data_IF_772580046233
#
_entry.id   IF_772580046233
#
_cell.length_a   1.000
_cell.length_b   1.000
_cell.length_c   1.000
_cell.angle_alpha   90.00
_cell.angle_beta   90.00
_cell.angle_gamma   90.00
#
_symmetry.space_group_name_H-M   'P 1'
#
loop_
_entity.id
_entity.type
_entity.pdbx_description
1 polymer ?
#
# COMPACT_ATOMS: atom_id res chain seq x y z
N UNK A 1 -59.36 4.30 -33.63
CA UNK A 1 -57.76 5.16 -32.64
C UNK A 1 -56.47 4.37 -33.11
N UNK A 2 -56.14 6.02 -33.58
CA UNK A 2 -54.61 5.29 -34.19
C UNK A 2 -54.21 6.72 -35.04
N UNK A 3 -52.78 6.58 -35.30
CA UNK A 3 -52.17 7.66 -35.90
C UNK A 3 -51.46 8.56 -34.77
N UNK A 4 -50.08 8.87 -34.64
CA UNK A 4 -49.60 10.49 -34.05
C UNK A 4 -48.44 10.05 -34.77
N UNK A 5 -48.09 10.14 -36.07
CA UNK A 5 -46.68 10.03 -36.64
C UNK A 5 -46.32 11.65 -36.54
N UNK A 6 -45.37 12.55 -36.20
CA UNK A 6 -44.81 13.73 -37.11
C UNK A 6 -43.20 13.44 -37.00
N UNK A 7 -42.70 13.90 -38.26
CA UNK A 7 -41.07 14.02 -38.36
C UNK A 7 -40.32 15.54 -38.10
N UNK A 8 -39.03 15.33 -38.36
CA UNK A 8 -38.05 16.73 -38.01
C UNK A 8 -38.46 18.02 -38.81
N UNK A 9 -37.67 18.88 -38.31
CA UNK A 9 -37.13 19.97 -39.32
C UNK A 9 -35.78 20.60 -38.21
N UNK A 10 -34.52 20.90 -38.41
CA UNK A 10 -33.69 21.39 -38.42
C UNK A 10 -33.69 22.88 -38.57
N UNK A 11 -32.05 23.79 -38.17
CA UNK A 11 -31.65 24.80 -38.75
C UNK A 11 -32.05 26.11 -37.44
N UNK A 12 -31.02 26.44 -37.04
CA UNK A 12 -30.83 27.64 -36.22
C UNK A 12 -29.56 28.14 -35.64
N UNK A 13 -28.69 28.42 -36.59
CA UNK A 13 -27.07 28.81 -36.72
C UNK A 13 -27.04 30.34 -35.81
N UNK A 14 -26.40 30.87 -34.50
CA UNK A 14 -26.25 32.11 -33.98
C UNK A 14 -25.09 31.64 -33.44
N UNK A 15 -24.23 32.51 -34.02
CA UNK A 15 -22.79 32.79 -33.82
C UNK A 15 -22.86 33.79 -32.93
N UNK A 16 -22.15 33.32 -31.32
CA UNK A 16 -21.74 33.94 -30.16
C UNK A 16 -20.46 33.40 -29.90
N UNK A 17 -19.48 34.54 -29.62
CA UNK A 17 -17.98 33.44 -29.17
C UNK A 17 -18.29 33.48 -27.60
N UNK A 18 -17.62 32.33 -27.48
CA UNK A 18 -17.30 31.45 -26.28
C UNK A 18 -16.21 30.86 -26.59
N UNK A 19 -15.20 31.57 -25.65
CA UNK A 19 -13.55 31.06 -25.54
C UNK A 19 -13.96 29.35 -25.87
N UNK A 20 -14.16 28.41 -26.36
CA UNK A 20 -13.87 26.84 -25.88
C UNK A 20 -12.23 26.40 -25.45
N UNK A 21 -12.46 26.42 -24.43
CA UNK A 21 -11.93 25.19 -24.00
C UNK A 21 -11.67 24.04 -23.89
N UNK A 22 -10.96 23.39 -24.95
CA UNK A 22 -11.72 22.34 -25.61
C UNK A 22 -11.11 21.09 -24.62
N UNK A 23 -12.77 20.90 -23.79
CA UNK A 23 -13.58 19.89 -23.16
C UNK A 23 -12.91 18.24 -24.40
N UNK A 24 -11.61 18.05 -23.81
CA UNK A 24 -11.51 16.37 -24.12
C UNK A 24 -12.03 15.47 -22.76
N UNK A 25 -13.09 14.95 -22.79
CA UNK A 25 -13.94 14.22 -23.41
C UNK A 25 -13.70 12.76 -22.09
N UNK A 26 -14.43 12.59 -21.82
CA UNK A 26 -14.73 11.14 -20.99
C UNK A 26 -14.94 10.15 -21.81
N UNK A 27 -14.04 9.07 -21.77
CA UNK A 27 -14.74 7.99 -22.53
C UNK A 27 -14.90 6.59 -21.59
N UNK A 28 -16.08 6.70 -21.28
CA UNK A 28 -17.28 5.40 -21.27
C UNK A 28 -16.61 4.40 -20.31
N UNK A 29 -16.83 3.94 -19.45
CA UNK A 29 -16.19 1.95 -18.86
C UNK A 29 -17.53 1.52 -19.02
N UNK A 30 -17.17 1.26 -20.17
CA UNK A 30 -18.31 -0.04 -20.77
C UNK A 30 -17.44 -1.66 -20.71
N UNK A 31 -17.55 -2.89 -19.94
CA UNK A 31 -16.83 -4.15 -20.34
C UNK A 31 -15.89 -4.09 -20.23
N UNK A 32 -14.50 -3.62 -19.69
CA UNK A 32 -13.21 -3.60 -19.37
C UNK A 32 -12.48 -4.51 -20.51
N UNK A 33 -12.19 -3.28 -21.64
CA UNK A 33 -11.34 -3.96 -22.88
C UNK A 33 -10.52 -2.18 -22.94
N UNK A 34 -9.20 -2.08 -23.04
CA UNK A 34 -8.46 -1.34 -23.81
C UNK A 34 -8.06 -1.18 -25.08
N UNK A 35 -8.45 0.08 -25.48
CA UNK A 35 -7.88 0.22 -27.09
C UNK A 35 -6.85 1.14 -26.78
N UNK A 36 -6.07 1.36 -28.45
CA UNK A 36 -4.75 1.94 -28.74
C UNK A 36 -5.50 3.67 -28.80
N UNK A 37 -3.94 4.25 -28.30
CA UNK A 37 -4.01 5.39 -28.51
C UNK A 37 -3.04 6.51 -28.61
N UNK A 38 -3.12 7.66 -28.09
CA UNK A 38 -1.64 9.10 -28.66
C UNK A 38 -1.61 9.85 -26.70
N UNK A 39 -0.82 9.64 -26.75
CA UNK A 39 -0.55 10.58 -25.82
C UNK A 39 0.25 11.72 -25.54
N UNK A 40 0.10 12.96 -25.75
CA UNK A 40 0.70 14.08 -25.67
C UNK A 40 1.73 14.74 -24.06
N UNK A 41 3.07 14.58 -24.55
CA UNK A 41 3.95 14.91 -23.19
C UNK A 41 3.82 16.37 -23.09
N UNK A 42 4.30 17.03 -22.38
CA UNK A 42 4.03 18.72 -21.74
C UNK A 42 5.13 19.19 -23.04
N UNK A 43 6.09 18.46 -23.17
CA UNK A 43 6.48 19.43 -24.12
C UNK A 43 6.04 19.09 -26.00
N UNK A 44 4.85 18.96 -25.86
CA UNK A 44 4.81 18.80 -27.53
C UNK A 44 4.89 17.35 -28.56
N UNK A 45 5.48 16.49 -28.02
CA UNK A 45 5.64 14.93 -28.39
C UNK A 45 4.20 14.57 -28.49
N UNK A 46 3.71 14.06 -29.20
CA UNK A 46 2.90 12.65 -29.41
C UNK A 46 3.83 11.11 -29.44
N UNK A 47 3.70 10.35 -28.41
CA UNK A 47 3.69 9.29 -28.68
C UNK A 47 2.62 8.36 -28.71
N UNK A 48 2.78 7.05 -29.63
CA UNK A 48 1.58 5.97 -30.01
C UNK A 48 1.91 4.79 -29.03
N UNK A 49 1.18 4.90 -28.41
CA UNK A 49 0.82 3.49 -27.36
C UNK A 49 -0.43 2.28 -28.43
N UNK A 50 0.98 1.23 -28.81
CA UNK A 50 0.21 -0.02 -29.50
C UNK A 50 -1.15 -0.34 -28.42
N UNK A 51 -2.06 -0.99 -29.23
CA UNK A 51 -3.15 -1.80 -28.43
C UNK A 51 -2.13 -3.08 -27.84
N UNK A 52 -1.96 -3.53 -26.48
CA UNK A 52 -1.76 -4.38 -26.01
C UNK A 52 -2.52 -5.63 -26.25
N UNK A 53 -1.31 -6.49 -27.20
CA UNK A 53 -1.93 -7.90 -27.43
C UNK A 53 -1.94 -8.97 -26.36
N UNK A 54 -3.33 -8.85 -25.65
CA UNK A 54 -3.16 -10.03 -24.82
C UNK A 54 -3.13 -11.36 -25.60
N UNK A 55 -1.91 -11.73 -25.25
CA UNK A 55 -1.54 -13.17 -25.10
C UNK A 55 -0.45 -13.68 -24.00
N UNK A 56 -0.52 -13.53 -22.74
CA UNK A 56 -0.04 -14.39 -21.75
C UNK A 56 -0.97 -14.20 -20.75
N UNK A 57 -2.19 -14.87 -20.29
CA UNK A 57 -2.87 -15.12 -18.99
C UNK A 57 -1.73 -15.85 -17.93
N UNK A 58 -1.55 -14.14 -17.51
CA UNK A 58 -0.87 -14.43 -15.80
C UNK A 58 -2.04 -13.96 -14.66
N UNK A 59 -2.93 -15.13 -14.62
CA UNK A 59 -3.35 -15.55 -13.80
C UNK A 59 -2.26 -16.09 -12.54
N UNK A 60 -2.34 -15.30 -11.90
CA UNK A 60 -1.29 -15.61 -10.58
C UNK A 60 -2.33 -16.71 -9.73
N UNK A 61 -2.48 -18.06 -10.44
CA UNK A 61 -2.80 -19.10 -9.21
C UNK A 61 -1.54 -18.72 -8.40
N UNK A 62 -2.38 -18.75 -7.48
CA UNK A 62 -1.36 -18.59 -5.91
C UNK A 62 -1.16 -20.05 -5.02
N UNK A 63 -0.72 -21.11 -5.88
CA UNK A 63 -0.88 -22.80 -6.08
C UNK A 63 0.53 -22.76 -6.28
N UNK A 64 1.61 -22.01 -6.69
CA UNK A 64 2.91 -22.76 -7.02
C UNK A 64 3.88 -21.93 -5.44
N UNK A 65 3.06 -21.38 -4.26
CA UNK A 65 3.84 -20.99 -3.74
C UNK A 65 3.65 -22.05 -2.55
N UNK A 66 5.08 -22.89 -2.07
CA UNK A 66 4.74 -23.69 -1.06
C UNK A 66 4.65 -23.64 -0.03
N UNK A 67 3.23 -24.01 0.58
CA UNK A 67 2.95 -24.64 1.82
C UNK A 67 3.77 -25.59 2.18
N UNK A 68 4.16 -25.38 3.50
CA UNK A 68 5.22 -26.42 3.60
C UNK A 68 6.33 -25.89 3.78
N UNK A 69 7.36 -25.02 4.09
CA UNK A 69 8.87 -24.88 4.18
C UNK A 69 9.00 -23.37 5.88
N UNK A 70 8.30 -23.38 6.30
CA UNK A 70 8.56 -22.71 7.55
C UNK A 70 9.05 -23.31 8.64
N UNK A 71 9.40 -24.44 8.41
CA UNK A 71 9.87 -25.69 9.79
C UNK A 71 11.39 -25.37 9.57
N UNK A 72 11.89 -25.14 8.56
CA UNK A 72 13.19 -24.94 8.40
C UNK A 72 14.24 -24.06 8.97
N UNK A 73 13.63 -22.80 9.69
CA UNK A 73 14.31 -21.79 10.05
C UNK A 73 13.50 -21.27 12.01
N UNK A 74 13.41 -22.23 12.28
CA UNK A 74 13.48 -22.19 13.57
C UNK A 74 15.02 -22.96 14.62
N UNK A 75 15.75 -23.52 13.10
CA UNK A 75 16.87 -23.51 14.10
C UNK A 75 17.80 -21.92 14.08
N UNK A 76 17.53 -20.83 13.29
CA UNK A 76 18.49 -19.76 13.31
C UNK A 76 18.04 -18.85 14.73
N UNK A 77 17.49 -19.03 15.69
CA UNK A 77 17.11 -18.80 16.96
C UNK A 77 18.19 -19.46 17.89
N UNK A 78 18.80 -20.23 17.95
CA UNK A 78 20.11 -20.93 18.49
C UNK A 78 21.34 -20.44 18.57
N UNK A 79 21.80 -19.47 17.86
CA UNK A 79 22.90 -18.78 17.43
C UNK A 79 23.15 -17.49 18.27
N UNK A 80 22.01 -16.99 18.75
CA UNK A 80 22.54 -15.72 19.60
C UNK A 80 23.04 -16.04 20.84
N UNK A 81 23.27 -17.08 21.46
CA UNK A 81 24.13 -17.73 22.49
C UNK A 81 25.41 -18.40 22.45
N UNK A 82 25.95 -17.65 21.56
CA UNK A 82 27.84 -18.16 21.52
C UNK A 82 28.35 -17.67 20.38
N UNK A 83 28.75 -16.08 20.47
CA UNK A 83 30.29 -15.74 19.79
C UNK A 83 30.50 -14.29 19.94
N UNK A 84 31.13 -14.10 20.98
CA UNK A 84 32.52 -13.04 20.95
C UNK A 84 33.36 -13.65 20.46
N UNK A 85 33.51 -12.58 19.00
CA UNK A 85 34.92 -12.74 18.70
C UNK A 85 34.60 -11.94 17.51
N UNK A 86 35.94 -10.81 17.11
CA UNK A 86 35.95 -9.60 16.22
C UNK A 86 36.66 -10.13 14.99
N UNK A 87 35.58 -10.37 14.06
CA UNK A 87 35.91 -9.48 12.41
C UNK A 87 35.01 -10.22 11.38
N UNK A 88 33.85 -9.69 11.71
CA UNK A 88 32.92 -10.23 10.15
C UNK A 88 32.74 -8.64 9.64
N UNK A 89 33.37 -8.19 7.87
CA UNK A 89 32.99 -7.03 7.76
C UNK A 89 31.57 -6.77 7.21
N UNK A 90 31.36 -5.73 8.12
CA UNK A 90 30.06 -4.84 8.27
C UNK A 90 29.51 -4.32 7.10
N UNK A 91 29.20 -4.56 6.19
CA UNK A 91 28.20 -3.84 4.66
C UNK A 91 27.19 -2.67 5.43
N UNK A 92 28.27 -1.77 5.64
CA UNK A 92 27.50 0.24 6.58
C UNK A 92 26.59 0.55 5.60
N UNK A 93 26.26 0.33 4.74
CA UNK A 93 24.78 0.76 4.10
C UNK A 93 23.50 0.88 4.48
N UNK A 94 23.23 0.03 5.62
CA UNK A 94 21.67 0.47 6.08
C UNK A 94 21.79 0.70 7.76
N UNK A 95 23.75 1.70 8.17
CA UNK A 95 23.27 2.15 9.42
C UNK A 95 23.35 3.82 9.26
N UNK A 96 22.02 4.08 9.39
CA UNK A 96 22.24 5.55 9.59
C UNK A 96 21.41 4.97 11.09
N UNK A 97 22.63 5.96 11.98
CA UNK A 97 21.94 5.84 13.64
C UNK A 97 20.60 6.14 14.19
N UNK A 98 20.30 5.59 14.64
CA UNK A 98 18.67 5.44 15.09
C UNK A 98 18.34 6.91 16.25
N UNK A 99 18.44 7.98 15.67
CA UNK A 99 18.01 8.86 15.89
C UNK A 99 16.70 8.41 15.84
N UNK A 100 16.51 8.19 17.26
CA UNK A 100 14.49 8.42 17.83
C UNK A 100 14.30 9.60 17.51
N UNK A 101 13.09 9.77 16.41
CA UNK A 101 12.45 10.62 16.06
C UNK A 101 11.11 10.95 17.32
N UNK A 102 11.68 10.66 19.05
CA UNK A 102 11.02 10.76 19.94
C UNK A 102 9.98 12.00 20.10
N UNK A 103 10.13 13.17 19.45
CA UNK A 103 9.33 14.03 19.14
C UNK A 103 8.34 14.28 18.84
N UNK A 104 7.54 13.01 17.83
CA UNK A 104 6.27 12.96 17.17
C UNK A 104 5.91 13.87 16.33
N UNK A 105 7.22 14.41 15.97
CA UNK A 105 6.91 15.31 14.65
C UNK A 105 7.72 15.21 13.65
N UNK A 106 6.69 15.26 12.12
CA UNK A 106 7.14 14.76 11.22
C UNK A 106 8.49 15.34 10.15
N UNK A 107 9.52 14.78 9.95
CA UNK A 107 10.44 15.35 9.31
C UNK A 107 10.74 14.82 7.28
N UNK A 108 9.83 14.23 7.17
CA UNK A 108 9.45 13.81 6.15
C UNK A 108 10.65 13.05 5.03
N UNK A 109 11.59 12.64 5.69
CA UNK A 109 12.72 11.90 5.39
C UNK A 109 12.26 10.84 4.09
N UNK A 110 12.64 10.55 3.08
CA UNK A 110 12.28 9.30 2.81
C UNK A 110 13.57 8.84 1.94
N UNK A 111 13.62 7.70 1.59
CA UNK A 111 14.21 6.38 1.13
C UNK A 111 15.16 6.67 -0.17
N UNK A 112 16.28 6.91 0.29
CA UNK A 112 17.18 7.47 -0.83
C UNK A 112 17.60 6.16 -2.32
N UNK A 113 16.85 4.94 -1.67
CA UNK A 113 16.80 3.98 -2.88
C UNK A 113 15.70 4.23 -3.66
N UNK A 114 14.34 4.56 -2.49
CA UNK A 114 12.61 4.16 -3.40
C UNK A 114 12.71 5.11 -4.00
N UNK A 115 13.23 6.70 -4.06
CA UNK A 115 13.23 7.88 -4.46
C UNK A 115 13.95 7.74 -6.66
N UNK A 116 14.50 6.69 -6.03
CA UNK A 116 15.28 6.44 -8.01
C UNK A 116 14.46 5.68 -8.53
N UNK A 117 13.58 5.10 -7.85
CA UNK A 117 12.67 4.15 -8.35
C UNK A 117 10.91 5.50 -9.19
N UNK A 118 11.25 6.96 -8.38
CA UNK A 118 10.36 7.36 -8.07
C UNK A 118 8.95 6.79 -7.26
N UNK A 119 9.45 6.67 -6.16
CA UNK A 119 8.62 6.53 -5.05
C UNK A 119 9.37 7.02 -3.62
N UNK A 120 8.03 7.85 -2.96
CA UNK A 120 8.93 8.40 -1.87
C UNK A 120 7.98 7.10 -0.15
N UNK A 121 9.19 6.69 -0.23
CA UNK A 121 9.01 5.94 1.12
C UNK A 121 9.31 6.55 2.32
N UNK A 122 8.58 6.83 3.06
CA UNK A 122 9.00 7.63 4.71
C UNK A 122 9.31 6.82 5.79
N UNK A 123 10.14 6.97 6.66
CA UNK A 123 11.21 6.69 7.93
C UNK A 123 9.77 6.30 8.44
N UNK A 124 10.01 5.23 9.35
CA UNK A 124 9.50 5.06 10.43
C UNK A 124 10.77 3.91 11.21
N UNK A 125 10.43 4.21 12.82
CA UNK A 125 10.86 3.81 14.07
C UNK A 125 10.26 2.22 13.85
N UNK A 126 11.43 1.41 14.02
CA UNK A 126 11.03 0.01 14.51
C UNK A 126 10.70 -0.27 16.08
N UNK A 127 9.19 -0.53 16.19
CA UNK A 127 9.02 -0.63 17.33
C UNK A 127 9.78 -1.87 18.67
N UNK A 128 9.40 -1.93 19.57
CA UNK A 128 10.28 -2.17 20.71
C UNK A 128 9.52 -3.64 20.71
N UNK A 129 10.23 -4.76 21.16
CA UNK A 129 9.80 -6.58 21.25
C UNK A 129 9.16 -6.18 22.66
N UNK A 130 9.24 -5.28 23.48
CA UNK A 130 8.50 -4.96 24.54
C UNK A 130 6.93 -4.61 24.71
N UNK A 131 7.12 -3.58 23.38
CA UNK A 131 5.33 -2.81 23.44
C UNK A 131 4.86 -3.73 22.12
N UNK A 132 5.06 -4.56 21.59
CA UNK A 132 4.70 -6.19 21.29
C UNK A 132 3.62 -7.11 21.94
N UNK A 133 2.51 -7.63 21.34
CA UNK A 133 1.96 -8.27 21.65
C UNK A 133 1.57 -9.44 20.33
N UNK A 134 0.77 -10.59 21.16
CA UNK A 134 0.75 -11.36 19.75
C UNK A 134 -0.75 -11.07 19.67
N UNK A 135 -1.25 -10.72 18.02
CA UNK A 135 -2.87 -10.87 17.66
C UNK A 135 -3.31 -12.33 16.92
N UNK A 136 -2.61 -13.57 17.41
CA UNK A 136 -2.74 -14.66 17.01
C UNK A 136 -1.51 -15.14 15.85
N UNK A 137 -1.49 -16.59 15.88
CA UNK A 137 -0.37 -17.01 14.76
C UNK A 137 0.85 -16.22 15.20
N UNK A 138 1.86 -16.05 14.21
CA UNK A 138 2.88 -15.02 14.27
C UNK A 138 3.00 -13.53 14.10
N UNK A 139 1.64 -13.31 13.85
CA UNK A 139 1.32 -11.79 14.25
C UNK A 139 1.64 -10.91 15.22
N UNK A 140 1.73 -9.99 15.26
CA UNK A 140 2.25 -9.11 16.41
C UNK A 140 1.66 -7.36 16.21
N UNK A 141 1.06 -6.84 17.42
CA UNK A 141 0.93 -5.39 17.45
C UNK A 141 0.97 -4.67 18.03
N UNK A 142 1.57 -3.43 18.53
CA UNK A 142 1.69 -3.00 19.79
C UNK A 142 0.42 -3.04 20.61
N UNK A 143 0.43 -3.40 21.93
CA UNK A 143 -0.76 -3.12 22.91
C UNK A 143 -1.87 -2.94 22.49
N UNK A 144 -1.92 -1.30 22.34
CA UNK A 144 -2.99 -0.41 22.35
C UNK A 144 -4.09 -0.89 20.86
N UNK A 145 -2.71 -1.00 19.40
CA UNK A 145 -3.54 -1.72 18.06
C UNK A 145 -4.15 -2.93 18.30
N UNK A 146 -3.37 -3.46 18.76
CA UNK A 146 -4.01 -4.79 19.15
C UNK A 146 -5.63 -4.64 20.07
N UNK A 147 -5.48 -4.06 20.93
CA UNK A 147 -6.78 -4.03 21.57
C UNK A 147 -7.82 -2.97 20.74
N UNK A 148 -7.24 -2.53 19.92
CA UNK A 148 -8.19 -1.38 19.32
C UNK A 148 -8.56 -2.34 18.00
N UNK A 149 -8.07 -3.66 17.56
CA UNK A 149 -8.37 -4.43 16.55
C UNK A 149 -9.29 -5.79 16.88
N UNK A 150 -9.17 -5.72 18.60
CA UNK A 150 -10.08 -6.66 19.15
C UNK A 150 -11.21 -6.13 19.16
N UNK A 151 -11.55 -5.01 18.96
CA UNK A 151 -12.61 -4.00 19.06
C UNK A 151 -13.54 -4.16 18.03
N UNK A 152 -12.72 -3.82 17.05
CA UNK A 152 -12.71 -3.30 15.29
C UNK A 152 -13.38 -5.23 14.92
N UNK A 153 -12.59 -6.02 15.20
CA UNK A 153 -13.32 -7.42 14.82
C UNK A 153 -14.68 -8.13 15.40
N UNK A 154 -14.53 -7.23 16.97
CA UNK A 154 -15.67 -8.10 17.35
C UNK A 154 -16.88 -7.31 16.94
N UNK A 155 -16.86 -5.64 16.40
CA UNK A 155 -17.95 -5.11 16.03
C UNK A 155 -18.28 -5.49 14.17
N UNK A 156 -17.21 -5.99 13.80
CA UNK A 156 -17.39 -6.11 12.10
C UNK A 156 -17.87 -7.75 12.29
N UNK A 157 -17.88 -8.38 13.24
CA UNK A 157 -18.48 -9.72 13.51
C UNK A 157 -19.71 -9.78 13.75
N UNK A 158 -20.51 -8.47 14.28
CA UNK A 158 -21.61 -8.70 14.93
C UNK A 158 -22.62 -7.96 13.79
N UNK A 159 -21.55 -7.45 12.26
CA UNK A 159 -22.32 -7.19 11.24
C UNK A 159 -21.91 -8.04 10.15
N UNK A 160 -21.68 -9.48 10.37
CA UNK A 160 -21.89 -10.78 10.11
C UNK A 160 -20.52 -10.65 8.70
N UNK A 161 -19.25 -10.12 9.24
CA UNK A 161 -18.35 -9.55 8.42
C UNK A 161 -17.13 -10.32 9.27
N UNK A 162 -16.23 -10.92 8.75
CA UNK A 162 -14.52 -11.34 8.90
C UNK A 162 -13.88 -10.40 8.38
N UNK A 163 -13.03 -9.71 9.73
CA UNK A 163 -11.58 -8.97 9.15
C UNK A 163 -10.46 -10.09 9.35
N UNK A 164 -9.78 -11.09 8.86
CA UNK A 164 -8.48 -11.74 8.76
C UNK A 164 -7.54 -10.72 8.82
N UNK A 165 -6.28 -11.19 9.76
CA UNK A 165 -4.94 -10.36 9.03
C UNK A 165 -3.75 -11.22 8.81
N UNK A 166 -3.43 -10.88 7.38
CA UNK A 166 -2.68 -11.54 6.92
C UNK A 166 -0.84 -10.96 7.15
N UNK A 167 -0.59 -9.93 7.72
CA UNK A 167 0.10 -9.51 8.08
C UNK A 167 0.31 -8.34 8.96
N UNK A 168 1.37 -8.38 10.06
CA UNK A 168 1.24 -7.19 10.85
C UNK A 168 3.06 -6.59 11.28
N UNK A 169 3.24 -6.49 12.21
CA UNK A 169 4.30 -5.91 12.89
C UNK A 169 5.85 -7.08 11.89
N UNK A 170 6.88 -6.15 10.86
CA UNK A 170 7.40 -6.34 10.58
C UNK A 170 8.54 -5.57 10.75
N UNK A 171 9.91 -6.30 11.42
CA UNK A 171 10.79 -5.72 11.60
C UNK A 171 11.55 -5.26 10.62
N UNK A 172 12.47 -4.05 10.53
CA UNK A 172 13.60 -3.71 9.37
C UNK A 172 14.03 -4.97 8.83
N UNK A 173 14.48 -6.06 9.59
CA UNK A 173 15.60 -7.06 9.02
C UNK A 173 14.51 -7.72 8.13
N UNK A 174 13.46 -8.12 8.59
CA UNK A 174 12.16 -8.95 7.88
C UNK A 174 12.20 -8.37 6.65
N UNK A 175 11.42 -7.38 6.57
CA UNK A 175 11.45 -6.29 5.05
C UNK A 175 12.45 -6.52 4.49
N UNK A 176 14.02 -6.35 4.99
CA UNK A 176 14.88 -6.53 3.86
C UNK A 176 14.61 -7.44 3.44
N UNK A 177 14.46 -8.87 4.31
CA UNK A 177 14.41 -10.43 3.64
C UNK A 177 13.66 -10.32 2.30
N UNK A 178 12.47 -9.66 2.70
CA UNK A 178 11.47 -9.47 1.19
C UNK A 178 11.93 -8.76 0.11
N UNK A 179 12.53 -7.91 0.26
CA UNK A 179 13.29 -6.90 -0.51
C UNK A 179 14.40 -8.04 -1.15
N UNK A 180 15.13 -8.53 -0.96
CA UNK A 180 15.93 -9.15 -1.32
C UNK A 180 15.59 -10.48 -2.34
N UNK A 181 14.62 -11.02 -1.53
CA UNK A 181 13.94 -12.54 -2.12
C UNK A 181 13.28 -11.55 -4.12
N UNK A 182 12.78 -10.54 -3.57
CA UNK A 182 11.94 -9.94 -4.46
C UNK A 182 13.25 -9.92 -5.93
N UNK A 183 14.49 -8.88 -5.17
CA UNK A 183 15.85 -8.71 -6.16
C UNK A 183 16.11 -10.51 -6.74
N UNK A 184 16.11 -11.41 -6.07
CA UNK A 184 16.47 -12.39 -6.27
C UNK A 184 15.72 -13.23 -7.37
N UNK A 185 14.32 -13.11 -7.14
CA UNK A 185 13.43 -13.40 -8.48
C UNK A 185 13.42 -12.02 -9.60
N UNK A 186 14.45 -11.62 -9.96
CA UNK A 186 14.42 -10.43 -10.92
C UNK A 186 13.79 -9.85 -11.47
N UNK A 187 12.88 -9.05 -9.91
CA UNK A 187 12.40 -7.97 -9.87
C UNK A 187 13.22 -6.58 -9.86
N UNK A 188 13.33 -6.07 -10.78
CA UNK A 188 13.46 -4.75 -10.73
C UNK A 188 13.28 -3.73 -9.42
N UNK A 189 13.60 -2.79 -8.53
CA UNK A 189 13.87 -1.74 -7.58
C UNK A 189 12.14 -0.86 -7.68
N UNK A 190 12.18 -0.61 -8.75
CA UNK A 190 11.23 -0.03 -9.44
C UNK A 190 9.43 -0.73 -9.64
N UNK A 191 9.68 -1.68 -9.87
CA UNK A 191 8.53 -2.93 -9.29
C UNK A 191 8.16 -3.17 -8.22
N UNK A 192 9.65 -3.47 -7.05
CA UNK A 192 9.88 -3.52 -6.01
C UNK A 192 9.08 -2.78 -4.74
N UNK A 193 9.14 -1.06 -5.30
CA UNK A 193 9.40 -0.47 -4.31
C UNK A 193 7.81 0.43 -4.54
N UNK A 194 7.23 -0.20 -5.50
CA UNK A 194 5.94 0.89 -6.41
C UNK A 194 4.95 -0.23 -5.07
N UNK A 195 5.25 -1.41 -4.57
CA UNK A 195 4.35 -2.50 -4.01
C UNK A 195 4.39 -3.13 -2.51
N UNK A 196 6.01 -2.47 -2.22
CA UNK A 196 6.67 -3.11 -1.17
C UNK A 196 7.85 -1.83 -0.15
N UNK A 197 7.65 -0.99 0.96
CA UNK A 197 8.44 -0.40 1.40
C UNK A 197 10.08 -0.50 1.19
N UNK A 198 10.90 -0.12 1.14
CA UNK A 198 12.20 -0.10 1.63
C UNK A 198 12.43 -0.34 2.95
N UNK A 199 13.23 -1.21 3.75
CA UNK A 199 14.10 -1.23 4.98
C UNK A 199 13.48 -0.26 5.55
N UNK A 200 13.27 -0.08 6.63
CA UNK A 200 13.31 1.35 7.82
C UNK A 200 12.20 2.32 7.40
N UNK A 201 11.45 1.98 6.47
CA UNK A 201 10.31 3.03 5.63
C UNK A 201 9.17 2.27 5.25
N UNK A 202 8.99 1.33 6.18
CA UNK A 202 7.00 0.91 6.45
C UNK A 202 6.35 0.86 7.83
N UNK A 203 5.09 1.14 7.76
CA UNK A 203 4.09 1.50 8.45
C UNK A 203 4.13 0.54 9.77
N UNK A 204 4.77 -1.04 8.99
CA UNK A 204 4.36 -2.24 9.73
C UNK A 204 5.72 -2.66 10.76
N UNK A 205 6.66 -1.47 10.70
CA UNK A 205 7.88 -1.38 11.69
C UNK A 205 6.94 -0.82 13.00
N UNK A 206 6.17 0.19 12.77
CA UNK A 206 5.55 0.82 14.14
C UNK A 206 5.02 -0.10 14.94
N UNK A 207 4.43 -1.87 14.36
CA UNK A 207 3.65 -2.24 15.00
C UNK A 207 2.31 -1.50 15.20
N UNK A 208 1.84 -0.80 14.54
CA UNK A 208 0.46 -0.18 13.98
C UNK A 208 0.11 -0.13 13.11
N UNK A 209 0.47 -0.72 12.65
CA UNK A 209 -0.41 -1.16 10.49
C UNK A 209 -0.89 -2.93 10.53
N UNK A 210 -1.17 -3.02 9.96
CA UNK A 210 -1.52 -4.48 9.14
C UNK A 210 -2.54 -4.65 8.04
N UNK A 211 -2.02 -5.79 7.47
CA UNK A 211 -2.81 -6.12 6.50
C UNK A 211 -4.06 -6.98 6.48
N UNK A 212 -4.70 -6.92 5.82
CA UNK A 212 -6.58 -7.83 6.29
C UNK A 212 -6.14 -8.20 4.76
N UNK A 213 -6.44 -9.88 5.17
CA UNK A 213 -6.92 -11.00 3.65
C UNK A 213 -8.11 -10.69 3.02
N UNK A 214 -7.76 -10.85 1.42
CA UNK A 214 -6.37 -11.12 1.07
C UNK A 214 -5.53 -9.70 0.74
N UNK A 215 -4.49 -10.20 1.17
CA UNK A 215 -3.34 -9.03 0.47
C UNK A 215 -3.13 -9.04 -1.43
N UNK A 216 -4.52 -8.64 -1.63
CA UNK A 216 -4.13 -7.90 -2.88
C UNK A 216 -5.63 -6.78 -3.32
N UNK A 217 -5.76 -6.83 -4.74
CA UNK A 217 -6.53 -5.67 -5.22
C UNK A 217 -8.04 -6.53 -5.00
N UNK A 218 -8.57 -7.64 -4.74
CA UNK A 218 -9.65 -8.50 -4.73
C UNK A 218 -10.62 -7.93 -3.52
N UNK A 219 -9.14 -7.66 -2.57
CA UNK A 219 -9.85 -7.26 -1.10
C UNK A 219 -10.41 -5.74 -1.52
N UNK A 220 -10.44 -4.80 -2.21
CA UNK A 220 -10.87 -3.86 -2.48
C UNK A 220 -12.76 -3.84 -2.87
N UNK A 221 -12.66 -5.20 -3.75
CA UNK A 221 -14.51 -6.07 -3.94
C UNK A 221 -15.27 -6.50 -3.08
N UNK A 222 -14.52 -6.67 -1.74
CA UNK A 222 -15.02 -7.50 -0.44
C UNK A 222 -16.38 -6.34 0.51
N UNK A 223 -17.42 -7.61 1.02
CA UNK A 223 -17.83 -7.00 2.33
C UNK A 223 -16.79 -6.22 3.47
N UNK A 224 -15.95 -7.17 3.72
CA UNK A 224 -14.83 -6.71 4.69
C UNK A 224 -14.33 -4.88 4.91
N UNK A 225 -13.68 -5.19 3.36
CA UNK A 225 -13.82 -3.44 2.51
C UNK A 225 -14.51 -2.58 2.75
N UNK A 226 -15.79 -2.64 2.44
CA UNK A 226 -16.79 -2.09 2.32
C UNK A 226 -17.11 -1.28 3.66
N UNK A 227 -16.91 -2.32 4.67
CA UNK A 227 -17.93 -2.40 6.05
C UNK A 227 -16.10 -1.26 6.94
N UNK A 228 -14.86 -1.37 6.36
CA UNK A 228 -14.06 -0.60 7.15
C UNK A 228 -14.14 0.49 6.43
N UNK A 229 -14.50 1.05 5.90
CA UNK A 229 -14.56 1.99 5.10
C UNK A 229 -15.69 2.72 5.83
N UNK A 230 -16.32 2.35 6.03
CA UNK A 230 -17.17 2.98 7.28
C UNK A 230 -17.09 2.99 8.32
N UNK A 231 -16.64 2.24 8.82
CA UNK A 231 -16.44 1.86 10.44
C UNK A 231 -15.49 2.23 11.16
N UNK A 232 -13.95 1.64 10.43
CA UNK A 232 -12.68 1.76 10.90
C UNK A 232 -12.23 2.50 11.90
N UNK A 233 -12.20 4.17 11.30
CA UNK A 233 -12.17 5.31 11.62
C UNK A 233 -12.71 5.33 13.49
N UNK A 234 -14.21 4.80 13.76
CA UNK A 234 -14.86 4.63 14.98
C UNK A 234 -13.55 3.88 15.95
N UNK A 235 -12.71 3.19 15.65
CA UNK A 235 -11.91 2.46 16.29
C UNK A 235 -10.39 3.09 16.17
N UNK A 236 -10.44 3.91 15.26
CA UNK A 236 -9.03 4.50 15.50
C UNK A 236 -8.27 3.90 14.21
N UNK A 237 -8.52 3.45 13.44
CA UNK A 237 -8.25 2.90 12.00
C UNK A 237 -8.60 3.01 10.95
N UNK A 238 -7.82 4.02 10.30
CA UNK A 238 -7.50 4.23 9.12
C UNK A 238 -6.45 3.41 7.88
N UNK A 239 -6.98 3.57 6.37
CA UNK A 239 -6.12 3.17 5.08
C UNK A 239 -5.34 3.81 4.85
N UNK A 240 -4.36 3.74 5.05
CA UNK A 240 -2.92 4.66 4.76
C UNK A 240 -2.33 4.69 3.38
N UNK A 241 -2.67 4.33 2.00
CA UNK A 241 -2.57 4.37 0.88
C UNK A 241 -3.70 4.14 0.18
N UNK A 242 -4.52 5.55 -0.10
CA UNK A 242 -5.39 6.00 -0.98
C UNK A 242 -4.94 6.84 -2.09
N UNK A 243 -6.04 6.05 -3.55
CA UNK A 243 -5.84 7.51 -4.30
C UNK A 243 -5.06 8.57 -3.66
N UNK A 244 -5.32 9.50 -3.04
CA UNK A 244 -5.04 10.69 -2.75
C UNK A 244 -3.37 10.51 -2.46
N UNK A 245 -3.30 9.87 -1.54
CA UNK A 245 -1.58 9.37 -0.86
C UNK A 245 -0.75 8.88 -2.28
N UNK A 246 -1.24 8.08 -3.09
CA UNK A 246 -0.70 7.82 -4.26
C UNK A 246 0.01 9.03 -5.28
N UNK A 247 -0.82 10.16 -5.16
CA UNK A 247 -0.55 11.24 -6.35
C UNK A 247 0.56 11.72 -5.59
N UNK A 248 1.24 11.78 -4.60
CA UNK A 248 2.68 12.24 -3.98
C UNK A 248 3.87 10.86 -3.53
N UNK A 249 3.17 9.87 -2.77
CA UNK A 249 4.31 9.15 -2.24
C UNK A 249 4.36 8.02 -3.72
N UNK A 250 3.64 7.95 -4.77
CA UNK A 250 3.39 6.67 -5.82
C UNK A 250 3.70 5.15 -5.15
N UNK A 251 3.46 5.34 -4.07
CA UNK A 251 2.93 3.82 -3.65
C UNK A 251 1.74 3.41 -4.33
N UNK A 252 1.67 2.12 -4.75
CA UNK A 252 0.78 1.90 -4.85
C UNK A 252 -0.99 1.94 -4.27
N UNK A 253 -1.94 2.12 -4.89
CA UNK A 253 -3.59 2.10 -4.03
C UNK A 253 -2.97 0.45 -2.92
N UNK A 254 -2.95 0.66 -1.49
CA UNK A 254 -3.25 -0.92 -0.45
C UNK A 254 -4.60 -0.97 0.25
N UNK A 255 -5.96 -1.61 -1.10
CA UNK A 255 -7.09 -1.80 0.12
C UNK A 255 -7.02 -2.51 1.45
N UNK A 256 -6.10 -3.01 1.56
CA UNK A 256 -5.60 -4.40 2.05
C UNK A 256 -4.91 -4.07 3.63
N UNK A 257 -4.16 -2.73 3.32
CA UNK A 257 -2.99 -1.81 4.26
C UNK A 257 -3.82 -1.09 5.25
N UNK A 258 -4.07 -1.18 6.66
CA UNK A 258 -4.70 0.01 7.59
C UNK A 258 -3.76 -0.11 8.66
N UNK A 259 -3.57 1.29 8.81
CA UNK A 259 -2.98 1.63 10.15
C UNK A 259 -3.68 2.22 11.64
N UNK A 260 -3.04 2.21 13.11
CA UNK A 260 -3.98 2.76 13.99
C UNK A 260 -3.73 3.82 14.30
N UNK A 261 -4.21 4.94 14.67
CA UNK A 261 -3.79 6.07 14.95
C UNK A 261 -4.90 6.81 16.16
N UNK A 262 -5.44 6.15 16.92
CA UNK A 262 -6.79 6.24 18.08
C UNK A 262 -5.75 6.51 19.56
N UNK A 263 -4.79 6.65 19.20
CA UNK A 263 -3.78 6.98 20.53
C UNK A 263 -2.86 8.33 20.53
N UNK A 264 -2.27 9.12 21.45
CA UNK A 264 -1.02 10.56 20.77
C UNK A 264 0.04 9.36 20.63
N UNK A 265 0.76 8.13 21.04
CA UNK A 265 1.90 7.36 21.44
C UNK A 265 1.81 6.61 19.57
N UNK A 266 0.59 6.50 19.04
CA UNK A 266 0.32 5.93 18.01
C UNK A 266 0.81 6.82 16.91
N UNK A 267 -0.13 7.87 16.59
CA UNK A 267 0.38 9.20 15.98
C UNK A 267 1.84 9.59 16.03
N UNK A 268 2.26 9.88 17.37
CA UNK A 268 3.72 9.96 17.03
C UNK A 268 4.62 9.59 16.44
N UNK A 269 4.30 7.79 16.46
CA UNK A 269 4.93 6.67 15.97
C UNK A 269 5.07 6.82 14.55
N UNK A 270 3.88 7.26 14.13
CA UNK A 270 3.43 7.32 12.02
C UNK A 270 3.00 8.78 12.06
N UNK A 271 3.73 9.68 12.98
CA UNK A 271 3.95 11.07 12.33
C UNK A 271 4.66 11.54 10.85
N UNK A 272 5.57 10.84 10.29
CA UNK A 272 5.77 11.22 9.06
C UNK A 272 4.35 10.52 7.74
N UNK A 273 3.53 9.75 7.91
CA UNK A 273 2.42 9.60 7.07
C UNK A 273 1.81 10.72 6.83
N UNK A 274 1.72 12.30 7.48
CA UNK A 274 1.25 13.40 7.04
C UNK A 274 1.86 14.14 6.08
N UNK A 275 2.99 13.36 5.17
CA UNK A 275 3.87 13.58 4.55
C UNK A 275 3.53 12.86 3.30
N UNK A 276 2.33 12.10 3.40
CA UNK A 276 1.81 10.83 2.05
C UNK A 276 0.84 12.45 1.31
N UNK A 277 0.87 13.87 1.94
CA UNK A 277 -0.63 14.48 1.65
C UNK A 277 0.11 15.89 1.06
N UNK A 278 1.45 16.13 1.92
CA UNK A 278 1.96 17.23 0.78
C UNK A 278 2.82 17.31 -0.03
N UNK A 279 2.29 18.27 -0.98
CA UNK A 279 2.76 18.80 -2.08
C UNK A 279 4.32 18.36 -2.55
#
# INVERSE_FOLDING_TARGET
>A
MSLGTKQWLAVGAIIAGLVTLPMVGAQLWENGQTSAGYIASSDGKTTYLPKATTNQNYSLHQQDMPRNEWQANDSMNGLIAQHNSPNASRNQNYHQPYSQSGSGIADCQYSKDAIKAGVKHYRFDEARAADLESIGGRHQLTHEAAAALRQLQAAARKDGVNLPVGSAFRSVAYQQGIVNRKRAAGQSDAQIFKVSSAPGYSEHHTGYALDFEPINHSFGNTKAYAWLRQNAARYGWEQSFTPEAVRNTRVAVEEWHWKYKGSPTAKAALANDVCYFRP
#
